data_IF_498384233653
#
_entry.id   IF_498384233653
#
_cell.length_a   1.000
_cell.length_b   1.000
_cell.length_c   1.000
_cell.angle_alpha   90.00
_cell.angle_beta   90.00
_cell.angle_gamma   90.00
#
_symmetry.space_group_name_H-M   'P 1'
#
loop_
_entity.id
_entity.type
_entity.pdbx_description
1 polymer ?
#
# COMPACT_ATOMS: atom_id res chain seq x y z
N UNK A 1 25.15 -1.77 -34.30
CA UNK A 1 25.48 -1.14 -35.00
C UNK A 1 25.25 -1.67 -36.67
N UNK A 2 25.12 -0.20 -37.39
CA UNK A 2 24.58 -0.69 -38.73
C UNK A 2 25.54 -0.88 -39.55
N UNK A 3 25.92 -1.85 -40.10
CA UNK A 3 27.04 -2.44 -41.03
C UNK A 3 26.39 -2.54 -43.09
N UNK A 4 27.14 -1.32 -43.74
CA UNK A 4 26.86 -2.24 -44.96
C UNK A 4 27.61 -2.84 -45.48
N UNK A 5 27.21 -4.27 -46.28
CA UNK A 5 27.85 -5.04 -47.07
C UNK A 5 27.29 -4.77 -48.65
N UNK A 6 28.68 -4.92 -49.39
CA UNK A 6 28.40 -4.47 -50.76
C UNK A 6 29.85 -5.75 -52.10
N UNK A 7 29.35 -6.92 -51.88
CA UNK A 7 30.16 -7.80 -53.07
C UNK A 7 30.79 -6.59 -54.33
N UNK A 8 32.08 -6.91 -54.38
CA UNK A 8 32.42 -6.95 -55.95
C UNK A 8 32.50 -7.97 -57.15
N UNK A 9 32.01 -7.85 -57.85
CA UNK A 9 33.03 -8.83 -59.20
C UNK A 9 34.31 -8.83 -59.67
N UNK A 10 34.67 -9.71 -60.08
CA UNK A 10 36.04 -10.22 -60.50
C UNK A 10 36.73 -9.12 -61.28
N UNK A 11 35.41 -8.23 -62.20
CA UNK A 11 35.87 -7.07 -63.28
C UNK A 11 35.37 -5.75 -62.51
N UNK A 12 35.59 -5.73 -61.04
CA UNK A 12 35.77 -4.00 -60.29
C UNK A 12 34.03 -4.04 -60.06
N UNK A 13 33.18 -4.43 -60.25
CA UNK A 13 31.71 -3.94 -60.47
C UNK A 13 31.55 -4.51 -58.96
N UNK A 14 30.40 -3.68 -58.51
CA UNK A 14 29.77 -3.47 -56.83
C UNK A 14 28.35 -4.05 -57.33
N UNK A 15 28.35 -4.59 -56.34
CA UNK A 15 26.67 -5.08 -56.18
C UNK A 15 25.73 -4.34 -55.90
N UNK A 16 24.38 -4.28 -55.43
CA UNK A 16 23.32 -3.13 -54.51
C UNK A 16 24.03 -3.58 -53.00
N UNK A 17 24.08 -2.03 -52.62
CA UNK A 17 24.48 -2.09 -51.11
C UNK A 17 23.11 -2.82 -50.02
N UNK A 18 23.70 -3.71 -48.99
CA UNK A 18 22.62 -4.21 -48.24
C UNK A 18 23.33 -4.23 -46.80
N UNK A 19 22.28 -3.63 -45.82
CA UNK A 19 22.42 -3.59 -44.67
C UNK A 19 22.37 -4.54 -43.39
N UNK A 20 22.86 -4.85 -42.79
CA UNK A 20 23.25 -5.96 -41.64
C UNK A 20 22.92 -5.33 -40.33
N UNK A 21 22.22 -5.24 -39.52
CA UNK A 21 22.56 -4.92 -37.98
C UNK A 21 23.10 -5.97 -37.16
N UNK A 22 23.68 -5.67 -36.70
CA UNK A 22 24.33 -6.88 -35.64
C UNK A 22 24.74 -6.07 -34.29
N UNK A 23 23.84 -6.59 -33.42
CA UNK A 23 23.31 -6.44 -32.10
C UNK A 23 22.24 -5.70 -31.89
N UNK A 24 20.98 -6.71 -32.02
CA UNK A 24 19.43 -6.66 -31.79
C UNK A 24 19.31 -6.47 -30.54
N UNK A 25 18.00 -5.73 -29.79
CA UNK A 25 17.75 -5.41 -28.69
C UNK A 25 17.50 -6.25 -27.82
N UNK A 26 18.09 -6.64 -26.44
CA UNK A 26 18.16 -7.34 -25.56
C UNK A 26 16.84 -7.17 -24.29
N UNK A 27 16.41 -8.11 -24.38
CA UNK A 27 15.38 -8.34 -23.78
C UNK A 27 15.32 -9.24 -22.34
N UNK A 28 15.00 -9.04 -21.58
CA UNK A 28 15.24 -9.74 -20.11
C UNK A 28 13.70 -9.54 -18.94
N UNK A 29 13.39 -10.81 -18.43
CA UNK A 29 12.05 -10.69 -17.77
C UNK A 29 11.90 -9.93 -16.50
N UNK A 30 10.58 -9.87 -16.67
CA UNK A 30 10.29 -9.42 -14.88
C UNK A 30 9.45 -10.19 -14.37
N UNK A 31 9.56 -10.71 -13.02
CA UNK A 31 8.82 -11.17 -11.95
C UNK A 31 7.97 -10.75 -11.14
N UNK A 32 7.35 -10.08 -10.65
CA UNK A 32 6.43 -9.56 -9.71
C UNK A 32 5.75 -10.87 -8.30
N UNK A 33 6.34 -10.48 -7.27
CA UNK A 33 6.18 -10.75 -6.17
C UNK A 33 5.56 -10.08 -4.64
N UNK A 34 4.87 -10.18 -4.37
CA UNK A 34 3.91 -9.79 -2.93
C UNK A 34 4.77 -9.83 -1.95
N UNK A 35 5.38 -8.39 -1.28
CA UNK A 35 6.45 -9.10 -0.27
C UNK A 35 5.57 -9.81 1.23
N UNK A 36 4.74 -9.54 0.90
CA UNK A 36 3.62 -10.06 2.04
C UNK A 36 3.40 -11.52 1.86
N UNK A 37 3.91 -12.39 2.48
CA UNK A 37 3.59 -13.74 2.25
C UNK A 37 4.38 -14.52 1.02
N UNK A 38 5.20 -13.59 0.32
CA UNK A 38 6.30 -13.95 -0.89
C UNK A 38 5.64 -14.95 -1.99
N UNK A 39 4.21 -14.22 -2.43
CA UNK A 39 3.16 -14.45 -3.50
C UNK A 39 3.72 -13.92 -4.90
N UNK A 40 3.65 -15.13 -5.67
CA UNK A 40 3.62 -14.55 -6.49
C UNK A 40 2.61 -13.20 -7.72
N UNK A 41 2.57 -12.67 -8.02
CA UNK A 41 1.40 -11.94 -8.15
C UNK A 41 1.63 -11.68 -10.10
N UNK A 42 0.64 -12.54 -10.85
CA UNK A 42 0.35 -12.54 -12.39
C UNK A 42 -0.39 -11.90 -13.01
N UNK A 43 -1.27 -11.06 -12.30
CA UNK A 43 -1.79 -9.84 -13.18
C UNK A 43 -1.54 -8.84 -13.69
N UNK A 44 0.11 -8.67 -13.94
CA UNK A 44 0.89 -7.77 -13.77
C UNK A 44 1.51 -7.62 -15.19
N UNK A 45 1.52 -6.35 -15.88
CA UNK A 45 2.37 -6.19 -17.04
C UNK A 45 2.94 -4.65 -16.91
N UNK A 46 4.59 -4.39 -17.56
CA UNK A 46 5.00 -5.55 -18.60
C UNK A 46 5.39 -6.82 -17.83
N UNK A 47 5.83 -8.22 -18.25
CA UNK A 47 6.40 -8.72 -17.79
C UNK A 47 8.02 -8.99 -18.51
N UNK A 48 8.86 -8.33 -19.29
CA UNK A 48 9.78 -8.19 -19.59
C UNK A 48 9.78 -6.75 -19.95
N UNK A 49 11.14 -5.94 -20.58
CA UNK A 49 11.75 -4.86 -20.48
C UNK A 49 13.30 -5.41 -21.88
N UNK A 50 13.37 -4.03 -22.22
CA UNK A 50 14.40 -4.03 -23.42
C UNK A 50 15.59 -3.18 -22.52
N UNK A 51 16.65 -3.89 -22.43
CA UNK A 51 17.51 -3.35 -21.39
C UNK A 51 18.28 -2.17 -22.48
N UNK A 52 18.66 -1.13 -21.78
CA UNK A 52 19.44 -0.21 -22.31
C UNK A 52 18.00 1.01 -22.62
N UNK A 53 16.58 0.78 -21.93
CA UNK A 53 15.24 1.72 -21.81
C UNK A 53 15.03 1.50 -20.82
N UNK A 54 14.37 2.90 -20.03
CA UNK A 54 13.41 2.95 -18.80
C UNK A 54 12.24 2.93 -19.24
N UNK A 55 11.78 1.81 -18.18
CA UNK A 55 10.54 1.25 -18.44
C UNK A 55 9.29 1.92 -16.58
N UNK A 56 8.22 2.08 -16.94
CA UNK A 56 7.32 2.47 -16.04
C UNK A 56 7.01 1.09 -15.08
N UNK A 57 6.96 0.82 -13.73
CA UNK A 57 6.46 -0.19 -12.89
C UNK A 57 5.09 0.09 -13.12
N UNK A 58 4.58 -1.35 -13.10
CA UNK A 58 2.69 -1.25 -12.70
C UNK A 58 2.74 -0.98 -11.34
N UNK A 59 1.56 -0.32 -10.84
CA UNK A 59 1.01 -0.05 -9.42
C UNK A 59 0.01 -0.69 -9.20
N UNK A 60 0.23 -2.22 -8.37
CA UNK A 60 -1.35 -3.10 -7.73
C UNK A 60 -1.83 -2.16 -6.98
N UNK A 61 -3.37 -2.73 -6.72
CA UNK A 61 -3.91 -2.47 -5.59
C UNK A 61 -4.08 -3.52 -4.76
N UNK A 62 -4.57 -3.45 -3.31
CA UNK A 62 -4.53 -4.33 -2.24
C UNK A 62 -5.64 -3.92 -1.26
N UNK A 63 -6.65 -4.34 -1.09
CA UNK A 63 -7.79 -4.26 -0.38
C UNK A 63 -6.87 -3.56 1.38
N UNK A 64 -7.36 -2.35 1.41
CA UNK A 64 -6.52 -1.66 3.17
C UNK A 64 -5.21 -1.69 2.82
N UNK A 65 -5.03 -1.55 1.90
CA UNK A 65 -3.18 -1.18 1.89
C UNK A 65 -2.76 -0.16 0.51
N UNK A 66 -1.61 1.17 1.16
CA UNK A 66 -1.45 2.01 -0.09
C UNK A 66 0.04 1.22 -0.37
N UNK A 67 -0.07 1.20 -1.86
CA UNK A 67 1.13 0.82 -2.33
C UNK A 67 2.74 1.62 -2.09
N UNK A 68 3.74 1.29 -1.60
CA UNK A 68 4.76 1.78 -1.10
C UNK A 68 5.71 2.10 -2.63
N UNK A 69 6.03 1.20 -3.20
CA UNK A 69 6.80 1.01 -4.13
C UNK A 69 7.35 -1.04 -4.51
N UNK A 70 7.60 -0.43 -5.66
CA UNK A 70 8.51 -1.78 -5.65
C UNK A 70 10.22 -1.84 -5.24
N UNK A 71 10.61 -3.18 -4.77
CA UNK A 71 12.00 -3.51 -4.51
C UNK A 71 12.79 -4.62 -5.39
N UNK A 72 14.34 -4.88 -5.54
CA UNK A 72 14.77 -5.50 -6.06
C UNK A 72 15.46 -6.75 -4.87
N UNK A 73 15.19 -6.33 -3.46
CA UNK A 73 14.92 -7.29 -2.18
C UNK A 73 13.67 -7.52 -1.64
N UNK A 74 13.93 -8.80 -1.14
CA UNK A 74 12.50 -9.54 -0.26
C UNK A 74 12.48 -9.20 0.60
N UNK A 75 13.23 -8.46 1.65
CA UNK A 75 13.05 -8.05 2.74
C UNK A 75 13.05 -6.45 2.85
N UNK A 76 13.95 -5.73 1.95
CA UNK A 76 14.43 -4.62 1.96
C UNK A 76 13.19 -3.44 0.99
N UNK A 77 12.69 -2.77 1.83
CA UNK A 77 11.80 -2.07 1.59
C UNK A 77 12.70 -0.80 0.16
N UNK A 78 11.79 -0.63 -0.94
CA UNK A 78 12.37 0.56 -1.37
C UNK A 78 11.26 1.36 -2.13
N UNK A 79 11.19 2.08 -2.61
CA UNK A 79 10.18 2.92 -3.80
C UNK A 79 10.29 3.01 -5.07
N UNK A 80 10.65 1.64 -5.68
CA UNK A 80 10.95 1.75 -6.95
C UNK A 80 9.79 1.69 -7.93
N UNK A 81 9.81 2.74 -9.33
CA UNK A 81 8.77 3.05 -9.58
C UNK A 81 9.00 2.78 -11.35
N UNK A 82 10.12 2.38 -11.44
CA UNK A 82 10.73 2.20 -13.26
C UNK A 82 12.02 1.49 -12.69
N UNK A 83 12.36 0.14 -13.70
CA UNK A 83 13.23 -0.19 -13.82
C UNK A 83 14.18 0.81 -14.81
N UNK A 84 15.29 1.24 -14.41
CA UNK A 84 16.57 2.12 -15.05
C UNK A 84 17.22 1.53 -16.66
N UNK A 85 17.19 2.72 -17.45
CA UNK A 85 17.71 2.23 -18.80
C UNK A 85 19.19 1.43 -18.42
N UNK A 86 19.92 1.72 -16.85
CA UNK A 86 21.36 0.85 -16.45
C UNK A 86 21.07 -0.18 -16.12
N UNK A 87 19.98 -0.78 -15.98
CA UNK A 87 19.56 -2.39 -15.95
C UNK A 87 19.36 -3.27 -16.47
N UNK A 88 20.19 -4.21 -15.90
CA UNK A 88 20.32 -5.75 -17.36
C UNK A 88 19.78 -6.85 -16.12
N UNK A 89 19.51 -7.89 -17.35
CA UNK A 89 19.36 -9.47 -16.88
C UNK A 89 17.65 -9.24 -16.28
N UNK A 90 17.11 -10.63 -15.48
CA UNK A 90 16.10 -10.97 -15.14
C UNK A 90 16.01 -10.23 -13.87
N UNK A 91 14.57 -9.91 -13.37
CA UNK A 91 14.29 -8.78 -12.30
C UNK A 91 12.86 -9.44 -12.02
N UNK A 92 13.31 -9.85 -10.31
CA UNK A 92 12.44 -10.12 -9.62
C UNK A 92 12.38 -8.37 -8.68
N UNK A 93 10.81 -8.56 -8.52
CA UNK A 93 10.52 -7.20 -7.95
C UNK A 93 9.43 -7.26 -6.97
N UNK A 94 9.80 -6.81 -5.72
CA UNK A 94 8.86 -7.23 -4.56
C UNK A 94 7.80 -6.35 -4.42
N UNK A 95 6.48 -6.05 -4.18
CA UNK A 95 5.94 -4.77 -3.80
C UNK A 95 6.05 -4.93 -2.05
N UNK A 96 5.95 -3.63 -2.03
CA UNK A 96 6.00 -3.52 -0.30
C UNK A 96 4.75 -2.29 -0.37
N UNK A 97 4.09 -2.67 1.02
CA UNK A 97 3.07 -1.63 1.09
C UNK A 97 3.07 -0.73 2.83
N UNK A 98 2.08 -0.22 2.70
CA UNK A 98 2.05 0.86 3.86
C UNK A 98 2.98 1.48 4.14
N UNK A 99 3.18 2.53 5.73
CA UNK A 99 3.89 3.63 5.53
C UNK A 99 5.71 3.11 5.79
N UNK A 100 5.87 4.08 4.88
CA UNK A 100 8.09 3.16 4.65
C UNK A 100 7.89 2.26 3.97
N UNK A 101 7.01 1.43 3.57
CA UNK A 101 7.08 0.01 3.20
C UNK A 101 7.49 -1.48 4.38
N UNK A 102 6.37 -1.06 5.26
CA UNK A 102 6.76 -1.72 6.56
C UNK A 102 5.70 -2.96 6.59
N UNK A 103 5.19 -3.17 5.51
CA UNK A 103 4.07 -4.02 5.09
C UNK A 103 3.14 -4.43 5.98
N UNK A 104 2.50 -3.17 6.50
CA UNK A 104 1.19 -2.80 7.93
C UNK A 104 0.08 -2.17 6.44
N UNK A 105 -1.04 -3.12 6.85
CA UNK A 105 -2.42 -2.43 6.33
C UNK A 105 -2.24 -1.21 6.45
N UNK A 106 -2.86 -0.32 6.00
CA UNK A 106 -3.00 1.03 6.22
C UNK A 106 -3.82 1.33 6.92
N UNK A 107 -2.70 2.13 8.13
CA UNK A 107 -3.59 2.83 9.00
C UNK A 107 -4.60 3.67 8.87
N UNK A 108 -6.35 3.03 9.16
CA UNK A 108 -7.45 4.35 9.17
C UNK A 108 -6.87 4.83 10.22
N UNK A 109 -6.53 6.09 10.44
CA UNK A 109 -6.33 6.79 10.98
C UNK A 109 -7.45 7.16 11.85
N UNK A 110 -7.47 6.85 12.72
CA UNK A 110 -8.33 8.03 13.34
C UNK A 110 -7.92 9.51 13.19
N UNK A 111 -9.54 10.42 12.99
CA UNK A 111 -8.74 11.46 12.68
C UNK A 111 -7.52 11.85 13.92
N UNK A 112 -6.34 12.20 13.44
CA UNK A 112 -5.33 12.96 14.22
C UNK A 112 -5.32 13.81 15.57
N UNK A 113 -6.60 13.94 15.46
CA UNK A 113 -7.16 14.83 16.54
C UNK A 113 -8.39 14.52 16.51
N UNK A 114 -8.21 13.84 17.76
CA UNK A 114 -9.72 13.31 18.55
C UNK A 114 -9.64 14.28 19.34
N UNK A 115 -11.36 14.85 19.24
CA UNK A 115 -11.52 15.84 20.26
C UNK A 115 -11.88 15.23 21.92
N UNK A 116 -11.91 13.81 21.64
CA UNK A 116 -12.66 13.54 23.00
C UNK A 116 -10.96 11.99 23.10
N UNK A 117 -10.82 11.80 24.64
CA UNK A 117 -10.23 10.42 24.37
C UNK A 117 -10.92 9.61 26.06
N UNK A 118 -11.45 8.60 25.24
CA UNK A 118 -11.93 7.93 26.38
C UNK A 118 -10.67 6.97 27.68
N UNK A 119 -10.61 7.51 28.70
CA UNK A 119 -9.75 7.42 29.77
C UNK A 119 -10.49 6.44 30.86
N UNK A 120 -11.61 5.61 30.93
CA UNK A 120 -12.12 5.39 32.15
C UNK A 120 -11.57 3.76 32.67
N UNK A 121 -10.99 4.15 33.99
CA UNK A 121 -10.78 2.76 34.38
C UNK A 121 -11.33 1.75 35.32
N UNK A 122 -12.30 2.57 35.98
CA UNK A 122 -13.63 1.99 36.65
C UNK A 122 -14.89 2.50 35.87
N UNK A 123 -16.20 2.02 36.53
CA UNK A 123 -17.20 2.51 35.85
C UNK A 123 -17.20 2.82 33.99
N UNK A 124 -17.19 2.54 33.37
CA UNK A 124 -16.76 2.60 31.88
C UNK A 124 -18.22 3.40 31.25
N UNK A 125 -19.03 3.66 31.63
CA UNK A 125 -20.04 4.01 31.39
C UNK A 125 -19.84 5.00 29.90
N UNK A 126 -20.19 5.36 28.84
CA UNK A 126 -20.13 5.79 27.86
C UNK A 126 -20.90 7.38 28.16
N UNK A 127 -21.65 7.21 29.31
CA UNK A 127 -22.75 8.31 29.33
C UNK A 127 -22.26 9.32 30.87
N UNK A 128 -20.90 9.35 30.63
CA UNK A 128 -20.43 10.04 32.16
C UNK A 128 -19.03 10.60 31.71
N UNK A 129 -19.67 12.08 31.49
CA UNK A 129 -18.25 12.71 31.24
C UNK A 129 -17.05 12.73 32.10
N UNK A 130 -16.62 12.37 32.95
CA UNK A 130 -15.63 11.95 33.61
C UNK A 130 -14.77 10.86 32.97
N UNK A 131 -15.28 10.07 32.41
CA UNK A 131 -14.35 9.02 31.76
C UNK A 131 -13.94 9.89 30.40
N UNK A 132 -14.36 10.73 29.92
CA UNK A 132 -13.66 11.81 28.57
C UNK A 132 -12.41 12.56 29.25
N UNK A 133 -11.40 12.81 27.86
CA UNK A 133 -10.73 13.92 28.29
C UNK A 133 -10.96 14.77 26.76
N UNK A 134 -11.23 16.31 26.46
CA UNK A 134 -11.33 17.01 28.11
C UNK A 134 -12.96 16.34 28.98
N UNK A 135 -12.90 16.21 30.19
CA UNK A 135 -13.87 15.90 30.86
C UNK A 135 -15.14 16.42 30.62
N UNK A 136 -16.07 16.22 29.92
CA UNK A 136 -17.03 17.03 28.85
C UNK A 136 -17.71 15.96 28.44
N UNK A 137 -19.12 16.11 28.29
CA UNK A 137 -19.78 14.82 26.90
C UNK A 137 -18.99 15.08 25.82
N UNK A 138 -19.30 14.10 24.95
CA UNK A 138 -18.72 14.05 23.61
C UNK A 138 -19.70 14.34 22.17
N UNK A 139 -19.59 15.75 21.77
CA UNK A 139 -20.66 16.21 20.74
C UNK A 139 -20.76 15.67 19.74
N UNK A 140 -21.92 15.93 18.82
CA UNK A 140 -22.55 14.98 18.16
C UNK A 140 -21.25 15.72 16.27
N UNK A 141 -20.72 14.39 15.53
CA UNK A 141 -20.04 14.98 14.49
C UNK A 141 -18.32 15.07 15.29
N UNK A 142 -18.14 15.09 16.58
CA UNK A 142 -17.16 14.97 17.14
C UNK A 142 -16.26 13.70 17.12
N UNK A 143 -14.82 13.38 17.58
CA UNK A 143 -14.17 12.19 17.35
C UNK A 143 -13.66 11.74 18.78
N UNK A 144 -14.06 10.20 18.73
CA UNK A 144 -13.79 10.21 20.38
C UNK A 144 -12.85 8.79 20.06
N UNK A 145 -11.58 9.10 20.88
CA UNK A 145 -10.89 7.83 20.75
C UNK A 145 -10.88 6.40 22.05
N UNK A 146 -11.22 5.41 21.61
CA UNK A 146 -11.30 4.46 22.43
C UNK A 146 -10.28 3.05 22.50
N UNK A 147 -9.35 3.20 23.01
CA UNK A 147 -8.29 2.46 23.36
C UNK A 147 -8.53 1.10 24.47
N UNK A 148 -9.67 1.41 24.84
CA UNK A 148 -10.36 0.43 26.65
C UNK A 148 -11.59 -0.24 26.23
N UNK A 149 -11.81 -1.03 27.08
CA UNK A 149 -13.58 -1.24 27.11
C UNK A 149 -14.41 -0.02 27.24
N UNK A 150 -15.32 0.30 26.76
CA UNK A 150 -16.29 1.18 26.99
C UNK A 150 -17.86 0.45 26.81
N UNK A 151 -19.11 0.87 27.98
CA UNK A 151 -19.99 -0.04 28.58
C UNK A 151 -21.18 1.47 27.53
N UNK A 152 -22.11 0.70 27.10
CA UNK A 152 -23.36 1.38 26.95
C UNK A 152 -24.70 1.13 27.92
N UNK A 153 -25.36 2.28 27.73
CA UNK A 153 -26.03 2.88 28.53
C UNK A 153 -27.58 2.90 27.61
N UNK A 154 -29.08 3.58 28.41
CA UNK A 154 -29.92 4.03 27.65
C UNK A 154 -29.86 5.18 27.18
N UNK A 155 -28.59 5.84 27.60
CA UNK A 155 -28.42 7.52 26.59
C UNK A 155 -27.67 7.18 25.63
N UNK A 156 -28.23 8.22 24.50
CA UNK A 156 -27.72 8.05 23.33
C UNK A 156 -26.29 8.91 23.39
N UNK A 157 -25.47 7.87 21.99
CA UNK A 157 -24.16 8.14 22.59
C UNK A 157 -24.45 9.07 20.85
N UNK A 158 -23.71 10.28 20.87
CA UNK A 158 -24.32 11.37 19.47
C UNK A 158 -22.75 11.41 18.82
N UNK A 159 -21.56 10.83 19.06
CA UNK A 159 -20.35 11.19 18.76
C UNK A 159 -19.51 10.61 18.05
N UNK A 160 -18.58 10.32 17.12
CA UNK A 160 -18.14 9.49 16.62
C UNK A 160 -17.14 8.59 17.15
N UNK A 161 -17.28 7.23 17.05
CA UNK A 161 -16.18 5.85 18.17
C UNK A 161 -15.64 5.51 17.13
N UNK A 162 -14.23 5.68 17.09
CA UNK A 162 -13.11 4.61 16.48
C UNK A 162 -12.23 4.19 17.68
N UNK A 163 -12.71 2.87 17.65
CA UNK A 163 -11.46 1.66 18.53
C UNK A 163 -10.06 1.49 17.90
N UNK A 164 -9.65 1.14 18.83
CA UNK A 164 -8.02 1.01 18.44
C UNK A 164 -7.66 0.30 19.39
N UNK A 165 -5.80 -0.04 19.49
CA UNK A 165 -5.41 -0.97 20.40
C UNK A 165 -6.04 -1.38 21.35
N UNK A 166 -7.24 -2.18 21.04
CA UNK A 166 -7.47 -3.45 22.09
C UNK A 166 -8.53 -2.86 22.97
N UNK A 167 -9.09 -1.52 22.31
CA UNK A 167 -10.65 -1.10 22.46
C UNK A 167 -11.33 -2.10 21.80
N UNK A 168 -13.40 -2.20 23.06
CA UNK A 168 -13.95 -3.00 22.58
C UNK A 168 -15.28 -2.29 23.13
N UNK A 169 -16.60 -2.36 22.59
CA UNK A 169 -17.54 -1.81 23.01
C UNK A 169 -18.50 -3.07 23.58
N UNK A 170 -19.20 -2.81 25.09
CA UNK A 170 -19.66 -3.65 25.58
C UNK A 170 -21.06 -3.39 25.68
N UNK A 171 -21.93 -4.16 25.07
CA UNK A 171 -23.10 -4.00 24.93
C UNK A 171 -23.98 -3.99 26.33
N UNK A 172 -25.07 -3.52 26.97
CA UNK A 172 -25.34 -3.28 28.25
C UNK A 172 -26.77 -2.45 28.09
N UNK A 173 -27.79 -3.71 28.43
CA UNK A 173 -29.28 -3.02 28.23
C UNK A 173 -29.92 -2.51 27.15
N UNK A 174 -30.71 -1.48 27.08
CA UNK A 174 -31.06 -0.35 26.22
C UNK A 174 -29.81 0.07 25.36
N UNK A 175 -29.69 0.65 24.38
CA UNK A 175 -28.61 1.34 23.77
C UNK A 175 -28.49 2.06 22.50
N UNK A 176 -28.18 3.39 22.23
CA UNK A 176 -28.45 3.99 21.23
C UNK A 176 -27.39 4.99 20.67
N UNK A 177 -26.94 4.65 19.66
CA UNK A 177 -26.05 5.83 19.24
C UNK A 177 -26.48 6.47 18.14
N UNK A 178 -26.09 7.57 17.60
CA UNK A 178 -26.34 8.79 15.94
C UNK A 178 -24.76 8.60 15.50
N UNK A 179 -24.04 8.59 16.26
CA UNK A 179 -22.47 8.67 15.40
C UNK A 179 -22.56 7.10 15.14
N UNK A 180 -21.17 8.00 14.17
CA UNK A 180 -20.60 6.26 13.21
C UNK A 180 -20.00 5.46 14.59
N UNK A 181 -19.57 4.32 14.08
CA UNK A 181 -18.58 3.57 15.26
C UNK A 181 -17.78 2.88 13.77
N UNK A 182 -16.43 2.88 14.31
CA UNK A 182 -15.20 1.89 13.47
C UNK A 182 -14.26 1.66 14.36
N UNK A 183 -13.19 0.33 13.92
CA UNK A 183 -12.76 -0.58 14.78
C UNK A 183 -11.55 -0.74 13.57
N UNK A 184 -10.46 0.00 14.35
CA UNK A 184 -8.89 -0.48 13.41
C UNK A 184 -8.37 -1.50 13.56
N UNK A 185 -9.05 -2.75 14.03
CA UNK A 185 -8.90 -4.17 14.33
C UNK A 185 -9.14 -4.96 13.71
N UNK A 186 -9.30 -4.56 11.69
CA UNK A 186 -9.21 -5.75 11.05
C UNK A 186 -8.41 -6.45 11.12
N UNK A 187 -8.50 -7.47 11.96
CA UNK A 187 -7.73 -8.73 11.62
C UNK A 187 -8.24 -9.49 11.11
N UNK A 188 -8.07 -9.88 9.76
CA UNK A 188 -8.82 -11.01 8.82
C UNK A 188 -7.31 -12.21 9.35
#
# INVERSE_FOLDING_TARGET
HEYTVQAANAYGGLSAVSSVTVGGAVTSSISYVNSIGNVTLSNLTPVEYTEGTVITLPTPVMEGYTFYGWSTSATVAASMKEIAATTKGVQTLYAFWGIGGNNQPDTVLPPANFDYVFTATQNKSWDMAANFNPAVMPEAGKQVSVTKEIETTATVFSADISFSEGGVLRLRGTHKATGTMSSNNCKR
#
